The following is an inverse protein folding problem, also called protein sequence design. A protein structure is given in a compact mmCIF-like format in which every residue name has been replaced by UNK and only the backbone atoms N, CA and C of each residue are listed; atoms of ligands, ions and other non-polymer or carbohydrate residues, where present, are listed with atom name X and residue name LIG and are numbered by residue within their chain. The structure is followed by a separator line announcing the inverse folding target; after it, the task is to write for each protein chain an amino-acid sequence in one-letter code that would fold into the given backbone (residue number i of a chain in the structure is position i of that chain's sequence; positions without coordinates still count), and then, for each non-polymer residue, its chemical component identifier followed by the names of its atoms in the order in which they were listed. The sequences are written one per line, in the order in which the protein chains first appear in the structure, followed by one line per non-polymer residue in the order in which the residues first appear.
data_IF_850267212419
#
_entry.id   IF_850267212419
#
_cell.length_a   1.000
_cell.length_b   1.000
_cell.length_c   1.000
_cell.angle_alpha   90.00
_cell.angle_beta   90.00
_cell.angle_gamma   90.00
#
_symmetry.space_group_name_H-M   'P 1'
#
loop_
_entity.id
_entity.type
_entity.pdbx_description
1 polymer ?
#
# COMPACT_ATOMS: atom_id res chain seq x y z
N UNK A 1 -35.35 -28.28 -2.71
CA UNK A 1 -35.92 -28.93 -3.07
C UNK A 1 -37.28 -28.53 -4.31
N UNK A 2 -36.22 -29.56 -5.31
CA UNK A 2 -37.70 -29.63 -6.73
C UNK A 2 -38.89 -29.34 -6.21
N UNK A 3 -40.28 -29.09 -5.71
CA UNK A 3 -40.73 -29.13 -5.42
C UNK A 3 -41.93 -29.85 -6.90
N UNK A 4 -42.35 -29.14 -7.55
CA UNK A 4 -42.69 -29.39 -8.81
C UNK A 4 -42.12 -29.97 -9.67
N UNK A 5 -42.25 -31.22 -10.54
CA UNK A 5 -41.61 -31.74 -11.51
C UNK A 5 -43.27 -32.48 -12.63
N UNK A 6 -43.92 -30.97 -13.24
CA UNK A 6 -44.79 -32.13 -14.12
C UNK A 6 -44.16 -32.64 -15.36
N UNK A 7 -44.58 -33.92 -15.68
CA UNK A 7 -44.10 -34.35 -16.77
C UNK A 7 -45.28 -35.02 -17.29
N UNK A 8 -45.34 -34.76 -18.75
CA UNK A 8 -47.02 -35.59 -20.13
C UNK A 8 -45.67 -36.28 -20.91
N UNK A 9 -46.74 -36.91 -21.20
CA UNK A 9 -46.32 -37.62 -23.19
C UNK A 9 -47.28 -36.83 -23.78
N UNK A 10 -46.41 -36.65 -24.89
CA UNK A 10 -47.12 -36.24 -26.12
C UNK A 10 -47.13 -37.64 -27.24
N UNK A 11 -47.74 -37.83 -28.04
CA UNK A 11 -48.12 -38.66 -28.88
C UNK A 11 -48.06 -38.04 -29.95
N UNK A 12 -47.74 -36.87 -30.43
CA UNK A 12 -47.63 -35.66 -31.36
C UNK A 12 -46.66 -34.75 -31.35
N UNK A 13 -46.00 -34.23 -32.17
CA UNK A 13 -45.38 -32.84 -32.24
C UNK A 13 -46.06 -31.82 -32.28
N UNK A 14 -47.71 -31.79 -32.45
CA UNK A 14 -48.47 -30.64 -32.17
C UNK A 14 -48.66 -30.45 -31.09
N UNK A 15 -48.69 -31.58 -30.49
CA UNK A 15 -49.23 -32.06 -28.83
C UNK A 15 -48.53 -31.88 -27.89
N UNK A 16 -47.02 -31.70 -28.15
CA UNK A 16 -45.84 -31.09 -27.42
C UNK A 16 -45.89 -29.95 -27.60
N UNK A 17 -45.80 -29.23 -28.53
CA UNK A 17 -45.47 -28.08 -29.03
C UNK A 17 -46.75 -27.04 -27.98
N UNK A 18 -47.70 -27.66 -28.30
CA UNK A 18 -49.26 -27.35 -27.15
C UNK A 18 -49.39 -27.32 -25.51
N UNK A 19 -48.54 -28.54 -25.10
CA UNK A 19 -48.32 -28.50 -23.45
C UNK A 19 -46.89 -27.71 -23.09
N UNK A 20 -45.95 -27.52 -24.25
CA UNK A 20 -44.63 -26.66 -23.52
C UNK A 20 -45.59 -25.34 -23.92
N UNK A 21 -46.36 -25.00 -24.30
CA UNK A 21 -47.31 -23.34 -24.05
C UNK A 21 -48.15 -23.38 -23.59
N UNK A 22 -48.55 -24.28 -22.83
CA UNK A 22 -49.28 -24.55 -21.76
C UNK A 22 -48.63 -24.23 -20.56
N UNK A 23 -47.25 -24.42 -20.27
CA UNK A 23 -46.49 -24.45 -18.87
C UNK A 23 -45.64 -23.30 -19.00
N UNK A 24 -45.30 -22.25 -20.32
CA UNK A 24 -45.38 -21.07 -20.51
C UNK A 24 -46.22 -20.21 -19.96
N UNK A 25 -47.80 -20.74 -20.15
CA UNK A 25 -48.78 -19.60 -19.69
C UNK A 25 -48.80 -19.96 -17.65
N UNK A 26 -48.25 -20.56 -17.05
CA UNK A 26 -47.60 -20.69 -15.64
C UNK A 26 -46.82 -19.27 -15.28
N UNK A 27 -47.30 -18.57 -14.75
CA UNK A 27 -46.82 -17.60 -14.20
C UNK A 27 -45.98 -18.18 -12.52
N UNK A 28 -45.10 -18.52 -12.24
CA UNK A 28 -44.70 -19.16 -11.07
C UNK A 28 -44.05 -18.23 -10.49
N UNK A 29 -44.31 -17.83 -9.07
CA UNK A 29 -43.45 -16.76 -8.73
C UNK A 29 -42.56 -16.82 -8.34
N UNK A 30 -41.57 -15.81 -7.81
CA UNK A 30 -40.25 -15.76 -7.49
C UNK A 30 -39.52 -16.94 -6.61
N UNK A 31 -38.48 -17.42 -7.16
CA UNK A 31 -38.08 -18.71 -5.99
C UNK A 31 -37.30 -18.48 -4.56
N UNK A 32 -37.37 -17.27 -4.32
CA UNK A 32 -37.20 -16.46 -2.94
C UNK A 32 -37.95 -15.16 -2.65
N UNK A 33 -37.65 -15.52 -1.39
CA UNK A 33 -38.42 -13.97 -1.02
C UNK A 33 -37.13 -12.56 -1.44
N UNK A 34 -37.58 -11.63 -1.84
CA UNK A 34 -36.91 -10.43 -1.88
C UNK A 34 -36.03 -10.28 -1.20
N UNK A 35 -34.50 -10.27 -1.12
CA UNK A 35 -33.54 -9.81 -0.28
C UNK A 35 -34.31 -8.07 -0.39
N UNK A 36 -34.80 -7.63 1.02
CA UNK A 36 -35.12 -6.49 0.84
C UNK A 36 -33.70 -5.73 1.96
N UNK A 37 -32.75 -5.25 0.80
CA UNK A 37 -31.56 -4.53 1.18
C UNK A 37 -31.83 -2.56 1.74
N UNK A 38 -32.07 -2.74 2.84
CA UNK A 38 -32.71 -0.98 3.24
C UNK A 38 -31.39 -0.36 2.46
N UNK A 39 -31.80 0.61 1.31
CA UNK A 39 -30.71 1.38 0.62
C UNK A 39 -30.36 2.40 1.92
N UNK A 40 -29.62 2.38 2.02
CA UNK A 40 -28.72 3.70 3.13
C UNK A 40 -28.80 5.10 2.63
N UNK A 41 -29.41 5.93 3.49
CA UNK A 41 -29.57 7.23 3.20
C UNK A 41 -28.37 8.33 2.93
N UNK A 42 -27.93 7.90 1.55
CA UNK A 42 -26.70 8.71 1.40
C UNK A 42 -25.34 8.88 2.02
N UNK A 43 -26.04 8.65 3.71
CA UNK A 43 -24.79 8.85 4.87
C UNK A 43 -25.17 7.10 5.74
N UNK A 44 -23.41 6.75 6.06
CA UNK A 44 -23.51 5.54 6.75
C UNK A 44 -24.06 6.04 8.32
N UNK A 45 -24.44 4.60 8.72
CA UNK A 45 -24.74 5.04 10.58
C UNK A 45 -23.57 5.58 11.01
N UNK A 46 -22.63 5.98 10.53
CA UNK A 46 -21.58 7.16 11.25
C UNK A 46 -21.43 8.09 10.73
N UNK A 47 -22.29 8.25 10.24
CA UNK A 47 -22.37 10.23 9.24
C UNK A 47 -21.24 10.10 8.06
N UNK A 48 -20.84 9.34 7.75
CA UNK A 48 -19.88 8.74 6.84
C UNK A 48 -20.28 9.22 5.71
N UNK A 49 -19.66 9.61 4.63
CA UNK A 49 -19.82 9.22 3.65
C UNK A 49 -19.51 7.45 3.05
N UNK A 50 -20.13 6.76 2.24
CA UNK A 50 -19.88 5.31 1.79
C UNK A 50 -19.08 4.60 1.61
N UNK A 51 -18.27 4.11 2.38
CA UNK A 51 -17.13 3.12 2.14
C UNK A 51 -16.86 2.18 0.81
N UNK A 52 -15.97 2.47 -0.03
CA UNK A 52 -16.14 1.75 -1.10
C UNK A 52 -15.30 -0.01 -0.22
N UNK A 53 -16.00 -0.79 -0.95
CA UNK A 53 -15.43 -2.47 -0.90
C UNK A 53 -13.85 -2.27 -1.26
N UNK A 54 -13.07 -3.06 -0.37
CA UNK A 54 -12.02 -3.27 -0.60
C UNK A 54 -11.43 -4.22 0.26
N UNK A 55 -9.88 -4.72 0.42
CA UNK A 55 -9.29 -6.25 1.61
C UNK A 55 -9.21 -5.02 2.36
N UNK A 56 -9.47 -6.31 3.73
CA UNK A 56 -9.19 -5.45 4.98
C UNK A 56 -7.47 -5.42 5.59
N UNK A 57 -7.19 -6.39 4.80
CA UNK A 57 -5.97 -6.72 5.58
C UNK A 57 -4.46 -6.66 4.42
N UNK A 58 -3.11 -6.11 4.47
CA UNK A 58 -2.52 -6.38 3.85
C UNK A 58 -2.54 -5.30 2.73
N UNK A 59 -2.13 -4.34 3.08
CA UNK A 59 -2.28 -3.31 2.37
C UNK A 59 -0.41 -2.49 1.71
N UNK A 60 0.06 -2.30 0.40
CA UNK A 60 1.03 -2.14 0.24
C UNK A 60 0.61 -0.37 -0.02
N UNK A 61 1.72 0.39 0.53
CA UNK A 61 1.60 2.19 -0.38
C UNK A 61 2.76 2.60 0.10
N UNK A 62 3.26 3.04 -1.79
CA UNK A 62 5.13 3.61 -1.66
C UNK A 62 4.85 4.87 -2.23
N UNK A 63 5.70 5.94 -1.63
CA UNK A 63 5.75 6.90 -1.78
C UNK A 63 7.08 7.63 -2.01
N UNK A 64 7.59 8.74 -2.80
CA UNK A 64 9.22 8.81 -2.56
C UNK A 64 9.29 9.65 -1.27
N UNK A 65 8.60 10.71 -1.07
CA UNK A 65 8.83 11.19 0.38
C UNK A 65 8.02 10.40 1.51
N UNK A 66 8.08 11.14 2.56
CA UNK A 66 7.48 10.62 4.42
C UNK A 66 5.80 11.35 3.76
N UNK A 67 5.82 12.98 3.51
CA UNK A 67 4.66 13.45 2.65
C UNK A 67 3.74 13.00 1.93
N UNK A 68 4.76 12.85 0.64
CA UNK A 68 3.75 11.82 -0.27
C UNK A 68 3.13 10.43 -0.21
N UNK A 69 4.15 9.71 0.73
CA UNK A 69 3.61 8.60 1.37
C UNK A 69 2.18 9.02 2.34
N UNK A 70 2.14 9.98 2.84
CA UNK A 70 1.44 10.04 3.60
C UNK A 70 0.06 10.82 3.58
N UNK A 71 0.04 10.96 2.62
CA UNK A 71 -1.23 11.50 1.54
C UNK A 71 -1.96 10.63 0.98
N UNK A 72 -1.14 9.18 1.08
CA UNK A 72 -1.35 8.03 0.24
C UNK A 72 -2.10 7.06 0.78
N UNK A 73 -1.43 7.26 1.89
CA UNK A 73 -1.74 6.24 2.98
C UNK A 73 -3.24 6.76 4.06
N UNK A 74 -3.54 8.20 3.50
CA UNK A 74 -4.87 8.95 4.19
C UNK A 74 -5.48 8.32 3.31
N UNK A 75 -5.53 8.59 1.99
CA UNK A 75 -6.60 8.01 0.90
C UNK A 75 -7.11 6.83 1.19
N UNK A 76 -5.62 6.07 1.17
CA UNK A 76 -6.28 4.54 1.30
C UNK A 76 -7.11 3.82 2.33
N UNK A 77 -6.58 4.55 3.57
CA UNK A 77 -7.48 4.56 4.74
C UNK A 77 -9.40 5.22 4.67
N UNK A 78 -8.95 5.98 4.29
CA UNK A 78 -10.66 6.57 3.81
C UNK A 78 -11.87 6.18 3.10
N UNK A 79 -10.97 5.92 2.20
CA UNK A 79 -11.41 4.78 1.01
C UNK A 79 -11.95 3.28 1.38
N UNK A 80 -11.33 2.65 2.44
CA UNK A 80 -11.37 1.12 2.32
C UNK A 80 -11.60 0.72 3.78
N UNK A 81 -11.33 1.96 4.15
CA UNK A 81 -10.95 1.86 6.20
C UNK A 81 -12.58 1.39 6.67
N UNK A 82 -12.48 -0.09 7.74
CA UNK A 82 -13.68 -0.31 8.49
C UNK A 82 -14.00 0.71 9.49
N UNK A 83 -15.15 1.52 9.46
CA UNK A 83 -15.25 2.35 10.82
C UNK A 83 -15.45 1.50 11.86
N UNK A 84 -14.73 1.48 13.27
CA UNK A 84 -15.09 1.17 13.94
C UNK A 84 -15.09 1.75 15.16
N UNK A 85 -16.10 1.70 16.94
CA UNK A 85 -15.69 2.63 17.89
C UNK A 85 -13.95 2.41 18.11
N UNK A 86 -13.96 3.51 19.26
CA UNK A 86 -12.87 3.64 20.19
C UNK A 86 -13.33 2.94 21.60
N UNK A 87 -11.82 2.31 22.32
CA UNK A 87 -12.32 2.08 23.37
C UNK A 87 -13.05 3.60 24.37
N UNK A 88 -12.82 4.63 23.80
CA UNK A 88 -13.40 5.51 24.18
C UNK A 88 -14.89 6.37 23.36
N UNK A 89 -15.46 7.26 24.48
CA UNK A 89 -16.49 7.49 23.30
C UNK A 89 -15.83 8.45 21.79
N UNK A 90 -16.39 7.64 20.16
CA UNK A 90 -15.75 8.28 19.56
C UNK A 90 -15.40 6.71 18.63
N UNK A 91 -15.13 7.09 17.09
CA UNK A 91 -14.73 6.28 16.08
C UNK A 91 -13.46 6.55 15.44
N UNK A 92 -12.94 5.32 15.01
CA UNK A 92 -12.15 5.08 14.08
C UNK A 92 -11.81 4.84 12.85
N UNK A 93 -11.51 5.21 11.63
CA UNK A 93 -11.29 4.08 10.50
C UNK A 93 -9.82 3.52 10.24
N UNK A 94 -9.94 2.68 9.91
CA UNK A 94 -8.86 1.28 10.77
C UNK A 94 -8.61 0.41 8.65
N UNK A 95 -7.56 0.39 8.89
CA UNK A 95 -6.93 -1.03 7.92
C UNK A 95 -5.98 -1.41 9.24
N UNK A 96 -5.64 -3.26 8.61
CA UNK A 96 -4.76 -4.10 8.89
C UNK A 96 -3.65 -4.45 8.30
N UNK A 97 -2.78 -4.26 8.82
CA UNK A 97 -1.20 -4.73 8.80
C UNK A 97 -0.83 -3.74 7.44
N UNK A 98 -0.70 -2.62 7.45
CA UNK A 98 -0.58 -1.68 6.44
C UNK A 98 1.01 -1.37 5.37
N UNK A 99 1.66 -1.71 5.27
CA UNK A 99 2.62 -1.29 4.68
C UNK A 99 3.01 0.49 4.24
N UNK A 100 3.55 0.53 4.69
CA UNK A 100 3.73 1.83 4.08
C UNK A 100 5.32 1.78 3.28
N UNK A 101 6.05 2.70 2.18
CA UNK A 101 7.48 2.04 1.79
C UNK A 101 7.46 4.34 1.33
N UNK A 102 8.50 4.31 2.23
CA UNK A 102 9.19 5.64 1.67
C UNK A 102 10.90 5.41 1.14
N UNK A 103 10.75 5.89 -0.47
CA UNK A 103 11.79 5.13 -1.14
C UNK A 103 13.19 6.10 -1.37
N UNK A 104 12.40 7.72 -1.28
CA UNK A 104 13.29 8.76 -1.76
C UNK A 104 13.52 10.12 -0.98
N UNK A 105 13.25 9.39 0.65
CA UNK A 105 13.32 10.87 1.44
C UNK A 105 15.37 11.69 1.27
N UNK A 106 14.74 12.64 1.42
CA UNK A 106 16.09 13.20 1.28
C UNK A 106 16.64 13.89 2.73
N UNK A 107 18.22 13.71 3.04
CA UNK A 107 18.86 13.64 3.91
C UNK A 107 18.56 15.03 4.61
N UNK A 108 17.73 15.98 4.59
CA UNK A 108 17.37 17.68 5.25
C UNK A 108 15.98 17.27 5.67
N UNK A 109 15.03 16.21 4.86
CA UNK A 109 13.96 15.81 4.77
C UNK A 109 13.24 16.90 4.28
N UNK A 110 12.03 16.64 3.27
CA UNK A 110 11.12 16.91 2.25
C UNK A 110 9.80 17.63 3.37
N UNK A 111 9.89 18.83 3.38
CA UNK A 111 8.81 19.51 3.54
C UNK A 111 7.77 20.40 2.46
N UNK A 112 6.95 20.57 2.72
CA UNK A 112 5.83 20.83 1.41
C UNK A 112 5.71 22.60 1.22
N UNK A 113 5.38 23.08 0.97
CA UNK A 113 5.53 24.41 0.78
C UNK A 113 3.98 24.47 -0.17
N UNK A 114 2.76 25.10 0.95
CA UNK A 114 2.88 25.68 2.24
C UNK A 114 2.83 23.68 2.90
N UNK A 115 3.31 24.11 4.08
CA UNK A 115 3.42 22.63 4.85
C UNK A 115 1.36 22.09 5.16
N UNK A 116 1.83 21.06 4.82
CA UNK A 116 0.14 20.65 5.15
C UNK A 116 0.58 19.43 5.91
N UNK A 117 1.58 19.10 6.16
CA UNK A 117 1.76 17.67 7.46
C UNK A 117 1.65 18.77 8.90
N UNK A 118 1.06 17.43 9.99
CA UNK A 118 0.51 18.18 10.60
C UNK A 118 1.59 18.31 12.10
N UNK A 119 2.76 18.08 11.27
CA UNK A 119 3.99 18.45 12.03
C UNK A 119 5.15 19.61 11.17
N UNK A 120 5.96 20.09 11.80
CA UNK A 120 7.09 21.18 11.41
C UNK A 120 8.58 21.06 11.69
N UNK A 121 9.48 21.72 10.96
CA UNK A 121 10.86 21.47 11.07
C UNK A 121 11.14 21.50 12.52
N UNK A 122 10.88 22.31 12.96
CA UNK A 122 11.04 22.55 14.51
C UNK A 122 10.31 21.46 15.55
N UNK A 123 9.24 20.88 15.65
CA UNK A 123 8.35 20.16 16.29
C UNK A 123 9.91 18.87 15.99
N UNK A 124 9.63 18.54 14.77
CA UNK A 124 10.79 17.09 14.22
C UNK A 124 11.97 17.21 14.75
N UNK A 125 12.92 18.18 14.70
CA UNK A 125 14.30 18.37 15.34
C UNK A 125 14.23 18.16 16.91
N UNK A 126 13.15 18.21 17.81
CA UNK A 126 13.12 17.55 18.92
C UNK A 126 12.05 16.13 19.64
N UNK A 127 11.44 16.16 18.30
CA UNK A 127 11.38 14.54 18.32
C UNK A 127 12.04 13.44 17.74
N UNK A 128 13.26 13.97 16.92
CA UNK A 128 14.35 13.14 16.46
C UNK A 128 14.74 12.95 18.05
N UNK A 129 14.96 13.28 19.15
CA UNK A 129 15.57 13.34 20.16
C UNK A 129 14.96 12.45 20.79
N UNK A 130 14.21 12.12 20.89
CA UNK A 130 13.00 11.17 21.34
C UNK A 130 13.49 9.60 21.24
N UNK A 131 13.77 9.34 19.67
CA UNK A 131 13.73 8.59 19.13
C UNK A 131 15.63 7.73 19.39
N UNK A 132 16.43 9.03 19.32
CA UNK A 132 17.88 9.09 19.23
C UNK A 132 18.53 8.86 20.44
N UNK A 133 18.05 9.85 21.54
CA UNK A 133 18.81 9.75 22.46
C UNK A 133 18.22 8.76 23.77
N UNK A 134 19.15 8.26 24.36
CA UNK A 134 18.62 7.95 25.79
C UNK A 134 18.07 9.18 26.77
N UNK A 135 16.46 8.63 27.57
CA UNK A 135 16.33 9.78 28.72
C UNK A 135 16.17 9.29 29.71
N UNK A 136 16.49 10.41 30.95
CA UNK A 136 16.15 9.62 32.24
C UNK A 136 14.69 9.52 32.50
N UNK A 137 14.11 8.25 33.02
CA UNK A 137 12.49 8.37 33.94
C UNK A 137 12.26 9.69 34.41
N UNK A 138 11.05 10.50 33.66
CA UNK A 138 10.42 11.57 33.86
C UNK A 138 9.20 10.80 34.48
N UNK A 139 8.88 11.99 35.38
CA UNK A 139 7.61 11.74 36.50
C UNK A 139 6.93 12.20 35.63
N UNK A 140 5.53 11.51 35.04
CA UNK A 140 4.51 11.51 33.88
C UNK A 140 4.71 11.02 32.89
N UNK A 141 6.08 11.04 32.31
CA UNK A 141 6.94 10.57 30.98
C UNK A 141 6.63 8.99 30.94
N UNK A 142 5.60 8.58 30.39
CA UNK A 142 5.36 6.77 30.19
C UNK A 142 6.53 5.94 29.76
N UNK A 143 6.81 6.64 28.41
CA UNK A 143 8.72 6.22 28.08
C UNK A 143 9.05 7.13 26.74
N UNK A 144 9.99 6.82 26.02
CA UNK A 144 10.50 7.36 24.78
C UNK A 144 10.62 6.08 24.06
N UNK A 145 10.94 6.14 22.90
CA UNK A 145 11.75 5.17 21.60
C UNK A 145 13.14 5.36 21.80
N UNK A 146 13.53 6.47 22.26
CA UNK A 146 15.04 6.07 22.74
C UNK A 146 15.53 5.36 23.91
N UNK A 147 14.95 5.65 25.10
CA UNK A 147 14.91 5.17 26.15
C UNK A 147 14.63 3.43 25.82
N UNK A 148 13.55 2.63 25.39
CA UNK A 148 13.52 1.67 25.03
C UNK A 148 14.72 1.24 24.14
N UNK A 149 15.55 2.01 23.02
CA UNK A 149 16.08 1.13 22.53
C UNK A 149 17.34 1.25 22.94
N UNK A 150 17.89 2.14 24.03
CA UNK A 150 19.25 2.30 24.84
C UNK A 150 19.10 1.91 26.21
N UNK A 151 18.28 1.93 26.68
CA UNK A 151 19.00 1.63 28.36
C UNK A 151 17.90 0.57 28.84
N UNK A 152 16.44 0.52 28.22
CA UNK A 152 15.64 -0.14 28.99
C UNK A 152 15.76 -1.77 29.10
N UNK A 153 16.57 -2.33 28.62
CA UNK A 153 16.54 -3.70 28.34
C UNK A 153 18.25 -4.05 29.07
N UNK A 154 18.66 -2.55 29.46
CA UNK A 154 19.98 -2.39 29.83
C UNK A 154 21.03 -2.67 28.98
N UNK A 155 20.87 -3.60 27.59
CA UNK A 155 22.08 -2.86 26.41
C UNK A 155 21.15 -2.33 25.43
N UNK A 156 22.65 -1.32 25.02
CA UNK A 156 22.00 0.10 23.82
C UNK A 156 22.60 -1.01 22.39
N UNK A 157 20.45 -1.37 22.18
CA UNK A 157 20.19 -2.21 21.06
C UNK A 157 20.85 -1.24 19.66
N UNK A 158 20.72 0.07 19.97
CA UNK A 158 21.39 0.72 18.68
C UNK A 158 22.75 0.76 18.56
N UNK A 159 23.47 0.87 19.63
CA UNK A 159 25.06 0.32 19.74
C UNK A 159 25.50 -1.34 18.86
N UNK A 160 23.89 -1.99 19.11
CA UNK A 160 24.92 -3.84 18.87
C UNK A 160 24.30 -3.38 17.45
N UNK A 161 23.34 -3.20 16.62
CA UNK A 161 22.99 -3.26 15.65
C UNK A 161 23.93 -2.76 14.55
N UNK A 162 24.56 -1.93 14.81
CA UNK A 162 25.64 -1.20 14.44
C UNK A 162 27.17 -1.53 14.78
N UNK A 163 27.70 -2.44 15.78
CA UNK A 163 28.31 -3.42 15.86
C UNK A 163 28.24 -4.51 14.75
N UNK A 164 27.02 -5.11 14.99
CA UNK A 164 27.04 -6.28 14.03
C UNK A 164 27.11 -6.06 12.71
N UNK A 165 26.28 -5.18 12.04
CA UNK A 165 26.55 -4.67 10.64
C UNK A 165 28.15 -4.24 10.58
N UNK A 166 28.73 -3.97 11.38
CA UNK A 166 30.15 -3.39 10.55
C UNK A 166 30.79 -4.99 10.85
N UNK A 167 30.90 -5.92 11.75
CA UNK A 167 31.16 -7.38 11.70
C UNK A 167 30.41 -7.93 10.66
N UNK A 168 29.38 -7.76 10.29
CA UNK A 168 28.59 -8.93 9.46
C UNK A 168 27.77 -8.17 8.99
N UNK A 169 27.90 -7.40 7.80
CA UNK A 169 26.97 -6.54 6.61
C UNK A 169 25.90 -7.18 6.34
N UNK A 170 26.19 -7.91 5.92
CA UNK A 170 24.64 -9.20 5.52
C UNK A 170 24.11 -10.14 6.38
N UNK A 171 24.24 -9.45 7.78
CA UNK A 171 23.23 -10.34 8.96
C UNK A 171 21.99 -9.89 8.70
N UNK A 172 21.45 -10.88 8.62
CA UNK A 172 19.73 -11.00 8.81
C UNK A 172 19.40 -10.96 10.34
N UNK A 173 20.38 -10.60 11.32
CA UNK A 173 20.12 -10.36 12.51
C UNK A 173 19.96 -9.48 13.48
N UNK A 174 20.34 -8.22 12.89
CA UNK A 174 19.91 -6.56 13.25
C UNK A 174 18.86 -6.07 13.15
N UNK A 175 18.50 -6.86 14.55
CA UNK A 175 17.46 -6.25 14.87
C UNK A 175 17.12 -5.51 16.85
N UNK A 176 16.03 -4.62 16.68
CA UNK A 176 15.99 -3.94 17.90
C UNK A 176 13.99 -4.53 18.52
N UNK A 177 14.03 -4.91 19.89
CA UNK A 177 12.85 -5.28 20.21
C UNK A 177 12.49 -4.03 21.37
N UNK A 178 11.08 -2.89 21.33
CA UNK A 178 10.88 -2.17 21.90
C UNK A 178 9.57 -2.58 22.99
N UNK A 179 9.18 -3.64 22.87
CA UNK A 179 8.15 -4.37 23.47
C UNK A 179 8.72 -4.97 24.59
N UNK A 180 8.37 -4.89 25.69
CA UNK A 180 8.89 -5.01 27.33
C UNK A 180 7.12 -6.31 27.47
N UNK A 181 7.38 -7.46 28.42
CA UNK A 181 6.30 -8.51 28.61
C UNK A 181 5.46 -7.47 29.44
N UNK A 182 6.21 -6.74 30.52
CA UNK A 182 5.43 -5.73 31.57
C UNK A 182 4.09 -4.93 31.27
N UNK A 183 4.83 -4.64 29.32
CA UNK A 183 3.63 -3.58 28.79
C UNK A 183 2.30 -4.12 28.85
N UNK A 184 1.33 -5.16 29.26
CA UNK A 184 0.66 -5.99 29.16
C UNK A 184 0.07 -5.64 30.27
N UNK A 185 0.61 -5.02 31.66
CA UNK A 185 0.25 -5.35 32.86
C UNK A 185 -0.11 -3.78 33.31
N UNK A 186 0.64 -3.00 32.53
CA UNK A 186 0.06 -1.08 32.35
C UNK A 186 -0.39 -0.89 31.08
N UNK A 187 -1.34 0.45 31.27
CA UNK A 187 -1.45 0.84 30.28
C UNK A 187 -0.79 2.51 29.31
N UNK A 188 -0.68 2.26 28.36
CA UNK A 188 0.23 3.42 27.66
C UNK A 188 1.94 2.82 27.10
N UNK A 189 1.40 1.23 26.76
CA UNK A 189 3.16 0.76 25.90
C UNK A 189 3.19 1.26 24.29
N UNK A 190 4.68 0.80 24.54
CA UNK A 190 5.02 1.36 22.91
C UNK A 190 4.18 0.98 21.74
N UNK A 191 3.36 2.15 20.72
CA UNK A 191 3.61 1.61 19.65
C UNK A 191 4.15 0.95 18.67
N UNK A 192 5.77 1.75 18.44
CA UNK A 192 6.53 0.85 17.71
C UNK A 192 6.62 -0.43 18.63
N UNK A 193 7.13 -1.64 17.90
CA UNK A 193 7.54 -2.96 18.97
C UNK A 193 8.84 -3.30 18.38
N UNK A 194 9.13 -3.20 17.09
CA UNK A 194 10.04 -3.72 16.24
C UNK A 194 11.10 -2.95 15.58
N UNK A 195 12.20 -3.36 15.33
CA UNK A 195 12.94 -2.56 14.46
C UNK A 195 13.77 -3.62 13.91
N UNK A 196 13.93 -3.63 12.41
CA UNK A 196 14.54 -4.64 11.81
C UNK A 196 15.59 -3.69 10.56
N UNK A 197 17.07 -3.98 10.34
CA UNK A 197 17.34 -3.41 9.20
C UNK A 197 18.37 -4.47 8.42
N UNK A 198 17.92 -3.93 7.55
CA UNK A 198 18.80 -5.16 6.35
C UNK A 198 19.41 -4.04 5.32
N UNK A 199 21.03 -4.74 5.29
CA UNK A 199 21.41 -4.00 3.78
C UNK A 199 21.45 -5.53 2.82
N UNK A 200 21.01 -4.82 1.31
CA UNK A 200 21.29 -5.48 0.03
C UNK A 200 21.50 -4.70 -0.53
N UNK A 201 22.68 -4.86 -1.63
CA UNK A 201 22.55 -3.95 -3.07
C UNK A 201 23.53 -2.57 -2.62
N UNK A 202 24.35 -2.62 -1.48
CA UNK A 202 24.80 -1.65 -0.53
C UNK A 202 23.84 -0.59 -0.13
N UNK A 203 22.42 -0.81 0.10
CA UNK A 203 21.17 0.07 0.73
C UNK A 203 20.51 -0.40 1.95
N UNK A 204 20.89 0.27 3.14
CA UNK A 204 20.28 -0.14 4.30
C UNK A 204 18.78 0.85 4.36
N UNK A 205 18.38 -0.87 4.22
CA UNK A 205 17.04 -0.40 4.53
C UNK A 205 16.34 -0.52 6.41
N UNK A 206 15.25 -0.02 6.66
CA UNK A 206 14.81 -0.26 7.86
C UNK A 206 13.28 -0.65 7.71
N UNK A 207 12.92 -1.25 8.48
CA UNK A 207 11.57 -1.92 8.94
C UNK A 207 10.89 -1.65 9.77
N UNK A 208 10.02 -0.96 10.47
CA UNK A 208 9.58 -0.90 11.75
C UNK A 208 8.43 -1.66 11.87
N UNK A 209 7.88 -2.33 13.03
CA UNK A 209 6.57 -2.78 13.42
C UNK A 209 5.90 -1.98 14.04
N UNK A 210 4.87 -1.50 13.86
CA UNK A 210 3.83 -0.99 15.10
C UNK A 210 2.71 -1.55 15.21
N UNK A 211 2.16 -1.99 16.19
CA UNK A 211 0.94 -2.49 16.87
C UNK A 211 -0.41 -1.56 16.47
N UNK A 212 0.34 -0.28 16.85
CA UNK A 212 -1.33 0.85 16.50
C UNK A 212 -0.42 1.74 16.36
N UNK A 213 -1.18 2.60 14.85
CA UNK A 213 -0.71 3.91 14.64
C UNK A 213 -2.02 4.57 14.08
N UNK A 214 -1.46 5.77 14.35
CA UNK A 214 -2.18 7.23 14.63
C UNK A 214 -1.86 7.41 12.88
N UNK A 215 -2.65 7.00 12.22
CA UNK A 215 -1.89 7.61 10.54
C UNK A 215 -1.71 8.98 10.39
N UNK A 216 -2.93 9.74 10.86
CA UNK A 216 -2.95 11.24 10.84
C UNK A 216 -1.93 11.89 11.05
N UNK A 217 -2.08 11.90 12.94
CA UNK A 217 -1.06 13.12 13.72
C UNK A 217 0.09 12.28 14.18
N UNK A 218 0.35 10.79 14.14
CA UNK A 218 1.70 10.28 14.76
C UNK A 218 2.69 9.57 13.63
N UNK A 219 1.88 9.49 12.71
CA UNK A 219 2.99 8.53 11.50
C UNK A 219 3.78 9.84 11.02
N UNK A 220 3.92 10.90 10.88
CA UNK A 220 4.31 11.72 10.15
C UNK A 220 5.97 11.97 11.14
N UNK A 221 6.06 11.82 12.31
CA UNK A 221 6.69 12.59 13.36
C UNK A 221 7.43 11.27 13.34
N UNK A 222 6.79 10.02 13.37
CA UNK A 222 7.13 8.30 13.66
C UNK A 222 8.29 8.64 12.29
N UNK A 223 7.69 8.36 11.18
CA UNK A 223 8.62 8.07 10.22
C UNK A 223 9.48 9.11 9.91
N UNK A 224 9.58 10.23 9.99
CA UNK A 224 10.87 10.99 10.02
C UNK A 224 12.30 11.00 11.66
N UNK A 225 11.45 10.84 12.60
CA UNK A 225 12.49 9.90 13.50
C UNK A 225 12.88 8.54 13.63
N UNK A 226 12.55 7.31 12.79
CA UNK A 226 12.70 6.14 11.99
C UNK A 226 13.87 6.69 11.10
N UNK A 227 13.50 7.55 10.07
CA UNK A 227 14.36 8.32 8.93
C UNK A 227 16.12 8.76 9.25
N UNK A 228 15.44 9.34 10.64
CA UNK A 228 16.72 10.09 11.24
C UNK A 228 17.83 8.95 12.18
N UNK A 229 16.79 7.92 12.34
CA UNK A 229 17.82 6.48 13.29
C UNK A 229 18.47 5.81 12.21
N UNK A 230 17.70 5.62 10.95
CA UNK A 230 18.06 4.86 9.52
C UNK A 230 19.73 5.73 9.23
N UNK A 231 19.58 7.36 9.13
CA UNK A 231 20.34 7.95 8.61
C UNK A 231 21.69 7.50 9.77
N UNK A 232 21.40 7.70 11.09
CA UNK A 232 22.75 7.70 12.44
C UNK A 232 23.10 6.41 11.64
N UNK A 233 22.18 5.67 12.07
CA UNK A 233 23.09 3.79 11.98
C UNK A 233 24.04 4.08 10.50
N UNK A 234 23.37 4.44 9.45
CA UNK A 234 24.34 4.40 8.08
C UNK A 234 25.64 5.25 8.57
N UNK A 235 25.31 6.50 8.58
CA UNK A 235 26.55 7.04 9.34
C UNK A 235 27.67 6.35 10.17
N UNK A 236 27.34 6.40 11.37
CA UNK A 236 28.21 5.63 12.39
C UNK A 236 28.39 4.10 11.26
N UNK A 237 27.91 3.32 10.68
CA UNK A 237 28.67 2.20 10.04
C UNK A 237 29.82 3.20 8.99
N UNK A 238 29.91 3.48 8.44
CA UNK A 238 30.20 4.06 7.53
C UNK A 238 31.75 5.20 8.43
N UNK A 239 31.51 5.51 8.94
CA UNK A 239 32.40 6.18 10.34
C UNK A 239 33.35 5.67 10.96
N UNK A 240 33.01 4.36 11.27
CA UNK A 240 33.44 3.22 12.47
C UNK A 240 34.00 2.10 11.51
N UNK A 241 33.37 1.43 10.74
CA UNK A 241 33.61 0.39 9.58
C UNK A 241 33.95 0.72 8.64
N UNK A 242 34.08 1.81 7.79
CA UNK A 242 34.32 2.26 6.63
C UNK A 242 33.53 1.89 5.18
N UNK A 243 32.27 1.20 5.99
CA UNK A 243 31.43 0.91 4.60
C UNK A 243 30.79 1.98 4.28
N UNK A 244 30.86 2.29 2.82
CA UNK A 244 29.46 3.48 2.54
C UNK A 244 28.48 2.72 1.80
N UNK A 245 27.67 2.72 3.03
CA UNK A 245 25.77 2.13 2.66
C UNK A 245 25.36 3.38 1.76
N UNK A 246 24.09 3.62 0.68
CA UNK A 246 23.25 4.32 0.32
C UNK A 246 22.15 4.21 1.70
N UNK A 247 20.81 5.47 1.44
CA UNK A 247 19.82 5.25 2.27
C UNK A 247 18.64 3.97 1.26
N UNK A 248 18.35 2.88 1.84
CA UNK A 248 17.23 2.39 1.15
C UNK A 248 16.08 2.77 1.35
N UNK A 249 14.95 2.18 1.58
CA UNK A 249 13.85 2.35 1.92
C UNK A 249 13.78 2.45 3.33
N UNK A 250 13.09 3.43 3.62
CA UNK A 250 12.23 3.30 5.02
C UNK A 250 10.62 2.66 4.79
N UNK A 251 10.56 1.61 5.66
CA UNK A 251 9.25 0.25 5.55
C UNK A 251 8.75 0.98 7.04
N UNK A 252 7.39 1.22 7.00
CA UNK A 252 6.53 0.83 8.29
C UNK A 252 5.27 -0.05 8.32
N UNK A 253 5.33 -1.06 8.84
CA UNK A 253 4.39 -2.04 8.66
C UNK A 253 3.02 -1.89 10.16
N UNK A 254 2.20 -1.30 10.18
CA UNK A 254 1.09 -0.90 10.94
C UNK A 254 0.11 -2.03 11.19
N UNK A 255 0.07 -2.68 12.16
CA UNK A 255 -1.18 -3.81 12.35
C UNK A 255 -2.00 -3.38 12.76
N UNK A 256 -2.29 -1.94 13.32
CA UNK A 256 -3.29 -1.38 13.13
C UNK A 256 -3.31 0.24 12.56
N UNK A 257 -3.95 0.48 11.14
CA UNK A 257 -3.72 1.59 11.13
C UNK A 257 -5.21 2.59 10.86
N UNK A 258 -5.13 3.63 11.71
CA UNK A 258 -6.23 3.89 12.05
C UNK A 258 -5.91 5.86 11.62
N UNK A 259 -7.17 6.41 11.95
CA UNK A 259 -7.59 7.40 11.79
C UNK A 259 -8.50 7.99 12.22
N UNK A 260 -8.64 8.95 13.48
CA UNK A 260 -9.64 9.42 14.25
C UNK A 260 -10.72 10.14 13.44
N UNK A 261 -11.98 10.15 14.32
CA UNK A 261 -13.09 10.75 13.43
C UNK A 261 -13.17 12.08 13.50
N UNK A 262 -12.27 12.89 14.53
CA UNK A 262 -11.93 14.65 14.74
C UNK A 262 -10.80 14.40 13.83
N UNK A 263 -10.07 13.72 13.10
CA UNK A 263 -9.41 13.97 11.59
C UNK A 263 -9.90 14.03 10.67
N UNK A 264 -11.34 13.31 10.36
CA UNK A 264 -11.78 13.69 8.95
C UNK A 264 -12.16 14.60 8.27
N UNK A 265 -12.69 15.52 8.67
CA UNK A 265 -12.38 16.59 7.88
C UNK A 265 -11.51 17.22 7.11
N UNK A 266 -10.48 17.03 8.06
CA UNK A 266 -8.85 17.72 7.63
C UNK A 266 -8.18 16.69 6.72
N UNK A 267 -8.34 15.35 6.92
CA UNK A 267 -7.78 14.45 5.92
C UNK A 267 -8.59 14.37 4.87
N UNK A 268 -9.84 14.61 4.47
CA UNK A 268 -10.81 14.89 3.31
C UNK A 268 -9.91 15.81 2.12
N UNK A 269 -9.80 17.06 3.49
CA UNK A 269 -9.09 17.83 2.96
C UNK A 269 -7.67 17.92 2.17
N UNK A 270 -7.05 17.05 2.84
CA UNK A 270 -5.62 16.91 2.15
C UNK A 270 -5.71 15.65 0.98
N UNK A 271 -6.81 14.84 0.70
CA UNK A 271 -7.06 14.20 -0.53
C UNK A 271 -7.40 14.98 -1.31
N UNK A 272 -8.28 16.11 -1.04
CA UNK A 272 -8.68 16.79 -2.35
C UNK A 272 -7.72 17.84 -2.74
N UNK A 273 -6.79 18.32 -2.19
CA UNK A 273 -6.08 19.16 -2.36
C UNK A 273 -4.45 18.53 -3.25
N UNK A 274 -4.46 17.41 -2.75
CA UNK A 274 -2.98 16.96 -2.43
C UNK A 274 -3.24 15.43 -3.24
N UNK A 275 -4.01 15.04 -3.37
CA UNK A 275 -3.54 13.47 -3.74
C UNK A 275 -3.63 12.83 -5.22
N UNK A 276 -4.70 13.87 -5.97
CA UNK A 276 -4.51 13.52 -7.71
C UNK A 276 -2.96 14.28 -7.50
N UNK A 277 -2.48 15.25 -7.69
CA UNK A 277 -1.41 15.82 -8.17
C UNK A 277 -0.58 15.08 -7.93
N UNK A 278 -0.23 14.60 -6.91
CA UNK A 278 0.94 13.18 -6.61
C UNK A 278 0.72 12.32 -7.22
N UNK A 279 -0.90 11.79 -7.91
CA UNK A 279 -1.07 10.82 -8.67
C UNK A 279 -0.74 10.77 -10.11
N UNK A 280 -1.02 12.24 -10.99
CA UNK A 280 -0.88 12.78 -11.98
C UNK A 280 1.03 12.95 -12.15
N UNK A 281 1.59 13.31 -10.90
CA UNK A 281 2.89 13.69 -11.40
C UNK A 281 3.80 11.88 -11.43
N UNK A 282 3.05 10.87 -11.02
CA UNK A 282 3.87 9.25 -10.89
C UNK A 282 3.58 8.85 -12.19
N UNK A 283 2.34 9.22 -12.53
CA UNK A 283 1.55 8.83 -14.32
C UNK A 283 2.41 8.97 -14.80
N UNK A 284 2.64 10.90 -15.17
CA UNK A 284 4.02 11.34 -15.93
C UNK A 284 5.71 10.56 -16.35
N UNK A 285 5.82 9.97 -15.39
CA UNK A 285 7.10 9.37 -15.44
C UNK A 285 7.04 7.78 -16.08
N UNK A 286 6.11 7.28 -16.51
CA UNK A 286 5.68 6.00 -17.03
C UNK A 286 6.91 4.59 -16.08
N UNK A 287 7.16 5.06 -15.09
CA UNK A 287 8.33 4.26 -14.35
C UNK A 287 7.59 3.04 -13.57
N UNK A 288 7.95 1.53 -14.25
CA UNK A 288 7.32 0.88 -13.53
C UNK A 288 8.48 -0.15 -13.09
N UNK A 289 9.07 -1.11 -11.84
CA UNK A 289 9.76 -1.45 -11.81
C UNK A 289 9.84 -2.72 -12.26
N UNK A 290 8.74 -3.39 -13.03
CA UNK A 290 8.94 -4.58 -13.83
C UNK A 290 9.34 -4.14 -15.23
N UNK A 291 9.53 -2.82 -15.50
CA UNK A 291 10.09 -2.21 -16.52
C UNK A 291 9.53 -2.20 -17.54
N UNK A 292 9.94 -2.28 -18.87
CA UNK A 292 9.42 -1.27 -20.26
C UNK A 292 8.83 -2.18 -21.02
N UNK A 293 7.49 -2.06 -22.11
CA UNK A 293 7.05 -2.51 -23.14
C UNK A 293 7.22 -2.44 -24.41
N UNK A 294 7.64 -2.76 -25.55
CA UNK A 294 8.13 -1.96 -26.61
C UNK A 294 6.94 -2.76 -27.54
N UNK A 295 5.92 -2.03 -28.36
CA UNK A 295 5.39 -3.23 -29.14
C UNK A 295 6.01 -3.11 -31.15
N UNK A 296 5.64 -3.98 -31.29
CA UNK A 296 6.44 -3.88 -32.81
C UNK A 296 5.03 -4.53 -33.66
N UNK A 297 4.85 -3.94 -34.68
CA UNK A 297 3.78 -4.88 -35.66
C UNK A 297 4.41 -5.65 -37.05
N UNK A 298 4.46 -6.82 -37.16
CA UNK A 298 4.85 -7.47 -38.43
C UNK A 298 4.10 -8.38 -39.22
N UNK A 299 3.78 -8.17 -40.24
CA UNK A 299 2.21 -8.63 -41.29
C UNK A 299 1.08 -9.16 -40.65
N UNK A 300 0.45 -9.86 -39.60
CA UNK A 300 -0.74 -9.89 -39.11
C UNK A 300 -0.29 -10.05 -37.83
N UNK A 301 0.49 -10.17 -36.91
CA UNK A 301 0.91 -10.21 -35.52
C UNK A 301 1.48 -9.05 -34.67
N UNK A 302 1.08 -9.03 -33.40
CA UNK A 302 1.18 -7.93 -32.63
C UNK A 302 2.65 -8.48 -31.64
N UNK A 303 3.58 -7.84 -31.76
CA UNK A 303 5.17 -8.36 -31.14
C UNK A 303 5.43 -7.29 -30.45
N UNK A 304 5.36 -8.01 -28.62
CA UNK A 304 5.55 -7.56 -27.66
C UNK A 304 7.41 -7.59 -26.87
N UNK A 305 8.37 -6.80 -26.85
CA UNK A 305 9.41 -7.05 -26.03
C UNK A 305 9.09 -6.24 -25.11
N UNK A 306 9.49 -7.20 -23.71
CA UNK A 306 10.05 -6.82 -22.44
C UNK A 306 11.12 -6.53 -22.02
N UNK A 307 11.62 -5.63 -21.58
CA UNK A 307 12.97 -4.87 -21.07
C UNK A 307 13.38 -4.41 -19.77
N UNK A 308 13.89 -4.76 -19.12
CA UNK A 308 14.65 -4.45 -17.68
C UNK A 308 14.69 -2.82 -17.63
N UNK A 309 14.17 -2.07 -16.46
CA UNK A 309 14.49 -0.64 -16.42
C UNK A 309 15.95 -0.16 -16.46
N UNK A 310 16.01 0.56 -17.10
CA UNK A 310 17.48 1.06 -17.37
C UNK A 310 18.35 0.60 -18.41
N UNK A 311 18.91 -0.72 -18.02
CA UNK A 311 19.28 -1.11 -19.71
C UNK A 311 19.06 -1.39 -20.29
N UNK A 312 17.56 -1.73 -20.48
CA UNK A 312 16.79 -2.17 -21.91
C UNK A 312 17.35 -3.43 -22.50
N UNK A 313 17.80 -4.26 -21.81
CA UNK A 313 17.70 -5.54 -21.94
C UNK A 313 16.55 -6.73 -21.69
N UNK A 314 16.23 -7.11 -23.28
CA UNK A 314 14.74 -7.86 -23.44
C UNK A 314 14.98 -9.07 -22.49
N UNK A 315 14.08 -9.00 -22.05
CA UNK A 315 13.68 -10.49 -21.13
C UNK A 315 12.42 -11.50 -21.44
N UNK A 316 11.48 -10.87 -21.74
CA UNK A 316 10.75 -11.64 -22.51
C UNK A 316 10.71 -10.83 -24.34
N UNK A 317 9.81 -11.75 -24.69
CA UNK A 317 8.79 -11.67 -25.92
C UNK A 317 7.30 -12.25 -26.16
N UNK A 318 6.74 -11.71 -26.41
CA UNK A 318 5.32 -11.93 -26.38
C UNK A 318 4.68 -11.38 -28.02
N UNK A 319 4.12 -12.62 -28.68
CA UNK A 319 3.32 -12.54 -29.73
C UNK A 319 1.95 -13.13 -29.94
N UNK A 320 1.15 -11.88 -30.91
CA UNK A 320 -0.39 -12.25 -30.69
C UNK A 320 -0.94 -11.58 -32.05
N UNK A 321 -2.12 -11.90 -32.04
CA UNK A 321 -3.15 -11.20 -32.95
C UNK A 321 -4.31 -10.48 -32.51
N UNK A 322 -4.69 -11.24 -31.32
CA UNK A 322 -5.68 -10.77 -30.36
C UNK A 322 -5.42 -9.48 -28.79
N UNK A 323 -5.36 -8.33 -29.04
CA UNK A 323 -4.94 -7.63 -27.87
C UNK A 323 -5.57 -8.15 -26.37
N UNK A 324 -6.70 -8.31 -26.52
CA UNK A 324 -6.93 -8.94 -24.98
C UNK A 324 -6.20 -10.28 -24.98
N UNK A 325 -5.81 -11.09 -25.45
CA UNK A 325 -4.92 -12.43 -25.21
C UNK A 325 -4.18 -12.25 -24.55
N UNK A 326 -3.57 -11.08 -25.30
CA UNK A 326 -1.67 -11.33 -25.41
C UNK A 326 -1.40 -9.99 -24.49
N UNK A 327 -2.57 -9.24 -23.35
CA UNK A 327 -2.39 -8.08 -22.59
C UNK A 327 -2.68 -8.95 -21.28
N UNK A 328 -3.73 -10.18 -21.15
CA UNK A 328 -3.90 -11.47 -20.45
C UNK A 328 -2.48 -12.14 -19.75
N UNK A 329 -1.90 -12.61 -20.79
CA UNK A 329 -0.66 -13.33 -20.79
C UNK A 329 0.53 -12.44 -20.13
N UNK A 330 0.71 -11.11 -20.72
CA UNK A 330 1.50 -10.12 -20.09
C UNK A 330 0.93 -10.09 -18.70
N UNK A 331 0.00 -9.56 -18.52
CA UNK A 331 -0.48 -9.18 -16.76
C UNK A 331 -0.20 -10.33 -15.87
N UNK A 332 -0.25 -11.61 -16.15
CA UNK A 332 -0.31 -13.00 -15.91
C UNK A 332 0.99 -13.36 -15.15
N UNK A 333 1.85 -13.03 -16.51
CA UNK A 333 3.33 -13.14 -16.09
C UNK A 333 4.50 -12.02 -15.77
N UNK A 334 3.19 -10.67 -15.24
CA UNK A 334 3.92 -9.60 -14.50
C UNK A 334 2.96 -9.36 -13.28
N UNK A 335 2.87 -9.93 -12.09
CA UNK A 335 1.34 -9.86 -11.30
C UNK A 335 2.21 -8.52 -10.53
N UNK A 336 2.97 -7.82 -10.64
CA UNK A 336 3.39 -6.75 -9.96
C UNK A 336 3.17 -5.34 -10.89
N UNK A 337 2.45 -5.73 -12.30
CA UNK A 337 2.32 -4.67 -13.29
C UNK A 337 1.65 -3.55 -12.48
N UNK A 338 1.66 -1.74 -12.39
CA UNK A 338 0.96 -1.44 -12.31
C UNK A 338 -0.38 -1.30 -12.70
N UNK A 339 -1.90 -0.91 -12.55
CA UNK A 339 -2.73 -1.04 -12.96
C UNK A 339 -3.28 0.18 -14.21
N UNK A 340 -2.15 1.26 -13.89
CA UNK A 340 -2.79 1.78 -15.13
C UNK A 340 -1.73 1.73 -16.01
N UNK A 341 -0.72 1.20 -16.08
CA UNK A 341 0.16 0.59 -16.68
C UNK A 341 -0.45 0.01 -17.75
N UNK A 342 -1.11 -1.58 -16.86
CA UNK A 342 -2.13 -2.63 -17.95
C UNK A 342 -2.95 -2.06 -18.57
N UNK A 343 -3.69 -1.27 -17.83
CA UNK A 343 -4.47 -0.07 -19.07
C UNK A 343 -3.75 0.44 -19.95
N UNK A 344 -2.85 1.30 -19.95
CA UNK A 344 -2.20 1.92 -21.31
C UNK A 344 -1.64 0.74 -21.62
N UNK A 345 -1.50 -0.03 -21.82
CA UNK A 345 -0.70 -1.57 -22.17
C UNK A 345 -1.76 -2.23 -23.32
N UNK A 346 -2.84 -2.45 -22.69
CA UNK A 346 -4.03 -2.63 -23.14
C UNK A 346 -4.74 -1.66 -24.79
N UNK A 347 -4.68 -0.67 -23.89
CA UNK A 347 -4.84 0.50 -25.44
C UNK A 347 -3.73 0.42 -26.10
N UNK A 348 -2.48 0.55 -26.49
CA UNK A 348 -1.48 0.83 -27.04
C UNK A 348 -1.65 -1.19 -28.00
N UNK A 349 -1.65 -1.76 -27.38
CA UNK A 349 -2.22 -3.12 -28.02
C UNK A 349 -3.07 -3.09 -29.13
N UNK A 350 -4.03 -2.84 -28.26
CA UNK A 350 -5.38 -2.59 -29.20
C UNK A 350 -5.05 -1.19 -31.07
N UNK A 351 -4.32 -0.19 -30.23
CA UNK A 351 -3.73 0.39 -31.85
C UNK A 351 -3.43 -0.28 -32.58
N UNK A 352 -2.28 -0.78 -32.05
CA UNK A 352 -1.44 -1.92 -33.08
C UNK A 352 -2.52 -2.89 -33.73
N UNK A 353 -3.50 -3.67 -33.11
CA UNK A 353 -3.88 -4.49 -34.15
C UNK A 353 -4.85 -3.57 -35.35
N UNK A 354 -5.47 -2.65 -34.47
CA UNK A 354 -6.24 -1.59 -35.66
C UNK A 354 -5.59 -0.99 -37.02
N UNK A 355 -4.34 -0.53 -36.46
CA UNK A 355 -3.19 -0.45 -37.30
C UNK A 355 -2.95 -1.53 -38.30
N UNK A 356 -2.77 -3.06 -38.00
CA UNK A 356 -2.51 -4.16 -38.92
C UNK A 356 -3.83 -4.56 -39.79
N UNK A 357 -5.08 -4.16 -39.22
CA UNK A 357 -6.63 -3.94 -39.96
C UNK A 357 -6.58 -3.27 -40.60
N UNK A 358 -5.73 -2.00 -40.61
CA UNK A 358 -6.04 -0.99 -41.30
C UNK A 358 -5.33 -0.12 -42.51
N UNK A 359 -4.04 -1.62 -42.55
CA UNK A 359 -3.22 -1.33 -43.15
C UNK A 359 -2.05 0.15 -43.05
N UNK A 360 -2.24 0.44 -41.93
CA UNK A 360 -1.17 1.51 -40.98
C UNK A 360 0.00 1.01 -41.04
N UNK A 361 0.43 2.30 -40.41
CA UNK A 361 2.05 1.84 -39.43
C UNK A 361 1.46 2.55 -38.20
N UNK A 362 2.14 1.32 -37.27
CA UNK A 362 2.00 1.52 -35.99
C UNK A 362 2.82 2.69 -35.21
N UNK A 363 2.55 3.17 -34.68
CA UNK A 363 3.71 4.18 -33.68
C UNK A 363 3.09 4.09 -32.00
N UNK A 364 4.01 3.72 -31.17
CA UNK A 364 3.91 3.77 -30.06
C UNK A 364 4.53 4.89 -29.65
N UNK A 365 3.36 5.62 -28.27
CA UNK A 365 3.31 7.29 -28.24
C UNK A 365 4.25 7.07 -26.82
#
# INVERSE_FOLDING_TARGET
LRRELSVAEADSITQAVSLVKSYGLNTQGPWGTPLEFAMADGVGESGCAPLKPGPRYGHRIEGRTIAETWVKIIHRIKTTGTIRPTGYDGYWQELIDLMAVVTAEPPEFYFPEPNYLPCDREFIQDYIHQILDDAPVQEGVKYTYGQRLRSWFGPDQIEQVITKLIGEIDAASAVMSLWDVKDHDKGGSPCLNHIWLRVVDNELSLTATLRSNDMFSAWPANAFGLRALQQYIKDQIAKRGGIQLKMGPLITVSQSAHIYDDCYDYANRIIQNHYQKIINSEQKQYADPIGNFLIETENTDIIVKHTTTGSGEVIAKYYGKNPMSLAREICRDNPSIQPSHAVYLGIELEKAWIAIKEYKIYQQL
#
